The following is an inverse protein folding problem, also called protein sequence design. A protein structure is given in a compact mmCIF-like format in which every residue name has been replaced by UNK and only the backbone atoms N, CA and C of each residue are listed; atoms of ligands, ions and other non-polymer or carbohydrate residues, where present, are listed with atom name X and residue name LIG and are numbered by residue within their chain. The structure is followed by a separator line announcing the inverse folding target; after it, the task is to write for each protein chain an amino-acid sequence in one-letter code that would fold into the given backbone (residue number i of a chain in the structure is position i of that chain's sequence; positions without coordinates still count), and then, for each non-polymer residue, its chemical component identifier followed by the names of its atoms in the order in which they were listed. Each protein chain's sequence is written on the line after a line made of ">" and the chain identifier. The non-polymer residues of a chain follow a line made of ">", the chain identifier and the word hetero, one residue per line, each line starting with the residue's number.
data_IF_715980119049
#
_entry.id   IF_715980119049
#
_cell.length_a   1.000
_cell.length_b   1.000
_cell.length_c   1.000
_cell.angle_alpha   90.00
_cell.angle_beta   90.00
_cell.angle_gamma   90.00
#
_symmetry.space_group_name_H-M   'P 1'
#
loop_
_entity.id
_entity.type
_entity.pdbx_description
1 polymer ?
#
# COMPACT_ATOMS: atom_id res chain seq x y z
N UNK A 1 -3.64 26.79 -21.59
CA UNK A 1 -2.09 26.84 -20.97
C UNK A 1 -1.93 26.23 -19.18
N UNK A 2 -1.36 25.12 -18.69
CA UNK A 2 -1.56 24.98 -17.65
C UNK A 2 -1.98 25.48 -16.27
N UNK A 3 -3.27 25.45 -16.11
CA UNK A 3 -3.78 26.79 -14.78
C UNK A 3 -3.37 25.23 -13.63
N UNK A 4 -2.31 25.28 -13.23
CA UNK A 4 -1.97 24.66 -11.66
C UNK A 4 -3.29 23.74 -11.36
N UNK A 5 -2.87 22.54 -11.68
CA UNK A 5 -4.12 21.61 -10.51
C UNK A 5 -4.97 21.71 -9.47
N UNK A 6 -3.23 21.69 -8.71
CA UNK A 6 -3.99 22.16 -7.48
C UNK A 6 -4.69 23.27 -7.36
N UNK A 7 -4.63 24.55 -7.86
CA UNK A 7 -5.26 25.72 -7.72
C UNK A 7 -7.24 25.56 -8.62
N UNK A 8 -7.31 24.31 -9.57
CA UNK A 8 -8.24 24.42 -10.08
C UNK A 8 -9.32 23.46 -9.18
N UNK A 9 -8.67 22.64 -8.50
CA UNK A 9 -9.06 21.70 -7.45
C UNK A 9 -10.04 22.56 -6.01
N UNK A 10 -9.63 23.18 -5.62
CA UNK A 10 -10.19 24.27 -4.99
C UNK A 10 -11.32 24.72 -5.42
N UNK A 11 -11.28 25.39 -7.11
CA UNK A 11 -12.43 26.13 -7.40
C UNK A 11 -13.73 24.86 -7.81
N UNK A 12 -13.44 23.26 -8.17
CA UNK A 12 -14.32 22.86 -8.37
C UNK A 12 -15.37 22.75 -7.08
N UNK A 13 -16.52 22.69 -6.91
CA UNK A 13 -17.07 22.47 -5.32
C UNK A 13 -17.45 21.09 -5.17
N UNK A 14 -17.55 20.41 -6.37
CA UNK A 14 -17.10 18.64 -6.32
C UNK A 14 -16.12 18.25 -5.53
N UNK A 15 -15.12 18.68 -6.56
CA UNK A 15 -13.37 18.39 -5.77
C UNK A 15 -13.48 18.57 -4.33
N UNK A 16 -14.35 20.02 -3.77
CA UNK A 16 -13.55 20.72 -2.68
C UNK A 16 -14.21 19.75 -1.64
N UNK A 17 -15.83 19.41 -1.96
CA UNK A 17 -16.50 18.51 -0.78
C UNK A 17 -15.63 17.41 -0.64
N UNK A 18 -15.89 16.43 -1.89
CA UNK A 18 -14.93 15.19 -1.79
C UNK A 18 -13.48 15.32 -0.87
N UNK A 19 -12.69 16.62 -1.45
CA UNK A 19 -11.46 16.58 -0.22
C UNK A 19 -11.72 16.55 0.64
N UNK A 20 -12.75 17.74 1.57
CA UNK A 20 -12.70 18.23 2.52
C UNK A 20 -13.55 17.00 3.63
N UNK A 21 -14.26 16.22 2.74
CA UNK A 21 -15.20 14.75 2.92
C UNK A 21 -13.74 13.76 3.89
N UNK A 22 -12.85 13.24 2.92
CA UNK A 22 -11.42 12.61 3.00
C UNK A 22 -10.74 13.12 4.04
N UNK A 23 -10.03 14.89 4.41
CA UNK A 23 -9.80 15.47 5.55
C UNK A 23 -10.40 14.79 6.83
N UNK A 24 -12.03 14.95 6.97
CA UNK A 24 -12.34 15.08 7.99
C UNK A 24 -12.55 13.45 8.46
N UNK A 25 -12.27 12.36 7.50
CA UNK A 25 -12.25 11.24 7.99
C UNK A 25 -11.12 11.20 8.65
N UNK A 26 -9.97 11.45 7.90
CA UNK A 26 -8.44 11.08 8.53
C UNK A 26 -8.59 12.47 9.01
N UNK A 27 -9.06 12.99 10.05
CA UNK A 27 -8.94 13.63 11.26
C UNK A 27 -10.13 12.53 12.47
N UNK A 28 -11.03 12.02 12.28
CA UNK A 28 -11.78 10.88 12.66
C UNK A 28 -10.65 10.28 13.31
N UNK A 29 -9.98 9.06 11.61
CA UNK A 29 -8.81 8.25 12.00
C UNK A 29 -7.59 8.09 13.21
N UNK A 30 -7.21 9.74 13.12
CA UNK A 30 -6.48 10.18 13.53
C UNK A 30 -6.40 10.32 15.44
N UNK A 31 -7.98 11.01 15.60
CA UNK A 31 -8.17 10.93 16.96
C UNK A 31 -8.67 9.37 17.24
N UNK A 32 -8.77 8.63 16.53
CA UNK A 32 -9.10 7.19 16.89
C UNK A 32 -7.49 6.26 17.45
N UNK A 33 -6.82 7.12 16.53
CA UNK A 33 -5.39 6.42 17.00
C UNK A 33 -4.68 6.73 18.19
N UNK A 34 -5.21 7.87 19.43
CA UNK A 34 -4.87 8.14 20.39
C UNK A 34 -5.78 7.47 21.49
N UNK A 35 -6.19 7.25 21.49
CA UNK A 35 -7.80 6.47 22.48
C UNK A 35 -7.41 5.00 22.87
N UNK A 36 -6.30 5.13 23.60
CA UNK A 36 -6.49 3.69 24.52
C UNK A 36 -7.38 2.69 24.68
N UNK A 37 -7.19 1.46 24.76
CA UNK A 37 -8.28 0.66 24.24
C UNK A 37 -8.05 0.52 26.20
N UNK A 38 -9.73 -0.06 26.55
CA UNK A 38 -9.89 0.20 27.90
C UNK A 38 -9.49 -1.11 28.56
N UNK A 39 -9.17 -0.51 29.94
CA UNK A 39 -8.31 -1.97 30.79
C UNK A 39 -6.41 -1.74 30.38
N UNK A 40 -5.80 -0.98 30.06
CA UNK A 40 -4.81 -0.76 29.76
C UNK A 40 -4.33 0.51 30.14
N UNK A 41 -3.03 0.56 31.31
CA UNK A 41 -2.23 1.81 31.17
C UNK A 41 -1.82 2.73 30.11
N UNK A 42 -1.92 3.90 29.68
CA UNK A 42 -1.00 4.36 29.06
C UNK A 42 0.51 5.12 29.63
N UNK A 43 0.20 5.28 30.99
CA UNK A 43 1.48 6.06 31.29
C UNK A 43 3.11 5.10 30.98
N UNK A 44 2.32 3.59 31.65
CA UNK A 44 3.56 2.01 31.34
C UNK A 44 4.21 1.78 30.04
N UNK A 45 2.54 2.06 29.14
CA UNK A 45 3.22 1.89 27.65
C UNK A 45 3.97 2.89 27.27
N UNK A 46 3.69 3.89 27.67
CA UNK A 46 4.79 5.52 26.95
C UNK A 46 6.03 4.90 27.48
N UNK A 47 6.41 4.77 28.91
CA UNK A 47 7.50 4.20 29.88
C UNK A 47 8.45 3.00 29.33
N UNK A 48 7.67 2.23 28.74
CA UNK A 48 7.83 0.97 28.06
C UNK A 48 8.58 1.21 27.07
N UNK A 49 7.52 1.95 25.55
CA UNK A 49 7.73 2.32 24.41
C UNK A 49 9.19 3.08 24.48
N UNK A 50 9.56 3.64 25.11
CA UNK A 50 10.55 4.30 25.58
C UNK A 50 11.68 3.88 25.82
N UNK A 51 11.70 3.11 26.99
CA UNK A 51 12.83 2.41 27.19
C UNK A 51 13.46 1.54 26.04
N UNK A 52 12.12 0.81 25.24
CA UNK A 52 12.40 -0.20 23.86
C UNK A 52 13.31 0.57 22.93
N UNK A 53 12.86 1.66 22.60
CA UNK A 53 13.08 3.13 21.95
C UNK A 53 14.55 3.22 22.15
N UNK A 54 15.23 3.42 23.54
CA UNK A 54 16.63 3.31 23.90
C UNK A 54 17.31 2.63 23.53
N UNK A 55 17.35 1.16 23.63
CA UNK A 55 17.71 -0.13 23.83
C UNK A 55 17.67 -0.83 21.79
N UNK A 56 17.00 -0.16 20.89
CA UNK A 56 17.25 -0.44 20.00
C UNK A 56 16.33 -1.84 19.45
N UNK A 57 15.61 -2.54 20.79
CA UNK A 57 15.56 -3.96 20.53
C UNK A 57 13.59 -3.71 20.06
N UNK A 58 13.28 -2.74 19.55
CA UNK A 58 12.04 -2.19 19.18
C UNK A 58 11.48 -2.85 17.54
N UNK A 59 12.30 -3.42 16.88
CA UNK A 59 12.28 -3.19 15.40
C UNK A 59 11.01 -3.47 14.92
N UNK A 60 10.14 -4.49 15.51
CA UNK A 60 8.62 -5.35 15.33
C UNK A 60 7.57 -4.20 15.79
N UNK A 61 7.45 -3.40 16.88
CA UNK A 61 6.84 -2.30 17.33
C UNK A 61 6.74 -1.35 16.57
N UNK A 62 7.85 -1.04 16.16
CA UNK A 62 8.07 0.38 15.31
C UNK A 62 7.80 0.16 13.96
N UNK A 63 7.83 -1.23 13.32
CA UNK A 63 7.20 -1.71 12.29
C UNK A 63 5.64 -1.68 12.01
N UNK A 64 5.18 -2.57 12.76
CA UNK A 64 3.74 -2.14 12.81
C UNK A 64 3.02 -0.90 13.36
N UNK A 65 3.60 0.31 14.02
CA UNK A 65 3.40 1.38 14.69
C UNK A 65 3.52 2.19 13.14
N UNK A 66 4.40 1.95 12.43
CA UNK A 66 4.29 2.68 10.79
C UNK A 66 3.54 2.67 10.22
N UNK A 67 2.78 1.65 9.54
CA UNK A 67 1.28 1.80 8.74
C UNK A 67 0.26 2.04 9.61
N UNK A 68 0.22 2.56 10.72
CA UNK A 68 -1.14 2.73 11.60
C UNK A 68 -0.65 3.83 12.63
N UNK A 69 0.42 4.49 12.05
CA UNK A 69 0.59 6.04 12.06
C UNK A 69 0.52 6.27 13.79
N UNK A 70 0.94 5.17 14.71
CA UNK A 70 1.06 5.70 15.90
C UNK A 70 0.11 5.13 17.08
N UNK A 71 -0.61 4.21 16.08
CA UNK A 71 -1.89 3.23 17.26
C UNK A 71 -1.30 2.36 17.70
N UNK A 72 -0.13 1.76 17.61
CA UNK A 72 0.23 0.26 17.94
C UNK A 72 0.67 1.09 19.28
N UNK A 73 1.69 1.75 19.14
CA UNK A 73 2.43 2.05 20.24
C UNK A 73 1.69 2.78 21.22
N UNK A 74 0.85 3.43 21.04
CA UNK A 74 -0.56 3.75 21.98
C UNK A 74 -1.37 2.70 22.61
N UNK A 75 -1.51 1.47 21.65
CA UNK A 75 -2.76 0.66 21.91
C UNK A 75 -3.78 1.06 21.94
N UNK A 76 -4.17 1.68 20.93
CA UNK A 76 -5.67 2.09 20.65
C UNK A 76 -6.12 1.40 20.27
N UNK A 77 -7.48 2.03 20.00
CA UNK A 77 -8.69 1.01 19.40
C UNK A 77 -8.23 0.97 17.92
N UNK A 78 -7.79 1.55 17.08
CA UNK A 78 -7.60 1.52 15.71
C UNK A 78 -6.23 0.86 15.77
N UNK A 79 -6.00 0.06 16.77
CA UNK A 79 -4.49 -0.64 16.79
C UNK A 79 -3.77 -1.36 15.63
N UNK A 80 -4.44 -1.74 15.33
CA UNK A 80 -4.37 -3.12 13.67
C UNK A 80 -4.74 -2.24 12.85
N UNK A 81 -5.45 -1.12 12.73
CA UNK A 81 -5.76 0.17 11.98
C UNK A 81 -6.95 -1.02 10.49
N UNK A 82 -5.98 -0.89 9.23
CA UNK A 82 -6.32 -1.53 8.12
C UNK A 82 -5.40 -2.44 7.63
N UNK A 83 -4.55 -2.87 8.41
CA UNK A 83 -3.71 -3.73 7.96
C UNK A 83 -4.43 -5.39 7.84
N UNK A 84 -5.65 -5.90 8.72
CA UNK A 84 -5.66 -7.07 8.56
C UNK A 84 -7.13 -7.20 7.12
N UNK A 85 -7.67 -6.37 6.95
CA UNK A 85 -8.38 -6.06 6.12
C UNK A 85 -7.27 -6.07 4.56
N UNK A 86 -6.28 -5.61 4.71
CA UNK A 86 -5.02 -5.49 3.52
C UNK A 86 -4.62 -7.40 3.26
N UNK A 87 -3.97 -7.46 4.47
CA UNK A 87 -3.64 -9.19 4.47
C UNK A 87 -4.93 -10.25 4.19
N UNK A 88 -6.05 -9.51 4.24
CA UNK A 88 -6.98 -11.03 3.93
C UNK A 88 -7.40 -10.71 2.26
N UNK A 89 -7.21 -9.63 1.30
CA UNK A 89 -7.34 -8.98 0.26
C UNK A 89 -6.21 -9.62 -0.50
N UNK A 90 -5.48 -9.86 0.24
CA UNK A 90 -4.19 -10.59 -0.46
C UNK A 90 -4.34 -11.93 -0.33
N UNK A 91 -4.56 -12.40 1.00
CA UNK A 91 -5.68 -13.78 0.99
C UNK A 91 -6.29 -14.49 -0.21
N UNK A 92 -7.14 -13.82 -0.69
CA UNK A 92 -8.25 -13.71 -1.02
C UNK A 92 -8.50 -13.83 -2.67
N UNK A 93 -6.98 -12.65 -3.48
CA UNK A 93 -6.61 -12.35 -4.45
C UNK A 93 -5.58 -13.89 -4.70
N UNK A 94 -4.98 -14.42 -3.25
CA UNK A 94 -4.32 -15.47 -3.98
C UNK A 94 -5.08 -16.71 -4.06
N UNK A 95 -6.75 -16.36 -3.30
CA UNK A 95 -7.65 -18.06 -3.45
C UNK A 95 -7.77 -17.77 -4.67
N UNK A 96 -8.52 -16.88 -5.29
CA UNK A 96 -8.76 -16.40 -6.37
C UNK A 96 -8.41 -17.30 -7.73
N UNK A 97 -6.47 -16.86 -7.76
CA UNK A 97 -5.84 -17.59 -8.47
C UNK A 97 -5.87 -19.27 -8.55
N UNK A 98 -5.56 -19.50 -7.21
CA UNK A 98 -5.41 -21.18 -6.60
C UNK A 98 -6.68 -22.28 -7.05
N UNK A 99 -7.87 -21.33 -6.37
CA UNK A 99 -9.44 -21.98 -6.85
C UNK A 99 -9.66 -21.69 -7.79
N UNK A 100 -10.41 -22.23 -9.47
CA UNK A 100 -10.79 -21.94 -10.29
C UNK A 100 -12.52 -21.67 -10.12
N UNK A 101 -13.14 -22.09 -9.02
CA UNK A 101 -14.50 -21.16 -8.34
C UNK A 101 -14.67 -20.24 -7.87
N UNK A 102 -13.34 -19.78 -7.25
CA UNK A 102 -13.23 -18.21 -7.05
C UNK A 102 -13.02 -17.54 -8.25
N UNK A 103 -12.27 -18.06 -8.92
CA UNK A 103 -12.00 -17.40 -10.33
C UNK A 103 -13.45 -17.12 -11.22
N UNK A 104 -14.07 -18.11 -11.36
CA UNK A 104 -15.68 -17.93 -11.78
C UNK A 104 -16.28 -17.15 -11.10
N UNK A 105 -16.56 -17.34 -9.52
CA UNK A 105 -16.95 -15.98 -9.13
C UNK A 105 -16.84 -14.59 -9.57
N UNK A 106 -15.76 -14.84 -9.40
CA UNK A 106 -14.83 -13.28 -10.27
C UNK A 106 -15.38 -12.67 -11.28
N UNK A 107 -15.92 -13.61 -12.25
CA UNK A 107 -15.71 -13.27 -13.44
C UNK A 107 -17.53 -13.01 -13.83
N UNK A 108 -18.08 -13.59 -12.88
CA UNK A 108 -19.90 -13.43 -12.99
C UNK A 108 -20.03 -11.98 -12.61
N UNK A 109 -21.24 -11.17 -13.16
CA UNK A 109 -22.08 -10.26 -13.26
C UNK A 109 -22.39 -9.37 -11.70
N UNK A 110 -21.44 -9.02 -10.85
CA UNK A 110 -21.33 -8.52 -9.30
C UNK A 110 -20.35 -9.44 -8.90
N UNK A 111 -19.69 -10.35 -9.52
CA UNK A 111 -18.45 -10.91 -8.85
C UNK A 111 -17.33 -9.96 -7.71
N UNK A 112 -16.86 -9.16 -8.36
CA UNK A 112 -16.09 -8.71 -7.62
C UNK A 112 -16.25 -8.03 -6.23
N UNK A 113 -18.26 -7.51 -6.10
CA UNK A 113 -18.99 -7.29 -5.04
C UNK A 113 -18.94 -8.73 -3.84
N UNK A 114 -19.10 -9.68 -4.56
CA UNK A 114 -19.14 -10.82 -3.69
C UNK A 114 -17.97 -11.34 -3.13
N UNK A 115 -16.49 -11.16 -3.88
CA UNK A 115 -15.24 -11.25 -3.42
C UNK A 115 -14.76 -10.50 -2.31
N UNK A 116 -15.37 -9.32 -2.30
CA UNK A 116 -15.06 -7.65 -1.39
C UNK A 116 -15.82 -8.35 -0.48
N UNK A 117 -17.14 -9.12 -0.55
CA UNK A 117 -17.90 -9.56 0.55
C UNK A 117 -16.93 -10.27 1.08
N UNK A 118 -16.35 -11.41 0.83
CA UNK A 118 -15.62 -12.59 1.34
C UNK A 118 -14.55 -11.92 2.10
N UNK A 119 -13.78 -10.97 1.69
CA UNK A 119 -12.57 -10.41 2.25
C UNK A 119 -13.01 -9.57 3.48
N UNK A 120 -14.26 -9.14 3.86
CA UNK A 120 -14.71 -8.41 4.80
C UNK A 120 -15.36 -9.08 6.10
N UNK A 121 -15.88 -10.27 5.78
CA UNK A 121 -15.95 -11.59 6.75
C UNK A 121 -14.65 -11.84 6.93
N UNK A 122 -13.95 -12.75 5.92
CA UNK A 122 -12.52 -13.31 6.22
C UNK A 122 -11.68 -11.99 7.35
N UNK A 123 -11.87 -10.74 6.98
CA UNK A 123 -10.99 -9.73 7.90
C UNK A 123 -11.40 -9.53 9.01
N UNK A 124 -12.51 -10.38 9.60
CA UNK A 124 -13.30 -10.08 11.21
C UNK A 124 -12.47 -11.51 11.70
N UNK A 125 -12.31 -12.55 11.13
CA UNK A 125 -11.58 -13.83 11.47
C UNK A 125 -10.13 -13.46 11.61
N UNK A 126 -9.67 -12.54 11.06
CA UNK A 126 -8.12 -12.49 11.09
C UNK A 126 -7.75 -11.24 12.14
N UNK A 127 -8.75 -10.09 11.78
CA UNK A 127 -8.76 -9.61 13.23
C UNK A 127 -9.01 -10.04 14.78
N UNK A 128 -9.33 -11.02 14.67
CA UNK A 128 -9.90 -11.72 15.80
C UNK A 128 -9.00 -12.54 16.39
N UNK A 129 -8.00 -13.11 15.72
CA UNK A 129 -6.95 -13.64 15.45
C UNK A 129 -5.78 -12.93 16.04
N UNK A 130 -5.16 -11.96 15.66
CA UNK A 130 -3.99 -10.78 15.86
C UNK A 130 -4.75 -9.81 16.79
N UNK A 131 -5.95 -9.80 17.16
CA UNK A 131 -6.11 -9.14 18.27
C UNK A 131 -5.86 -9.77 19.54
N UNK A 132 -5.99 -11.59 19.54
CA UNK A 132 -5.75 -12.09 20.41
C UNK A 132 -4.32 -12.64 20.73
N UNK A 133 -3.58 -12.59 19.73
CA UNK A 133 -1.78 -12.60 20.04
C UNK A 133 -1.48 -11.31 20.49
N UNK A 134 -2.25 -10.31 19.80
CA UNK A 134 -1.56 -9.06 20.53
C UNK A 134 -2.35 -8.62 21.79
N UNK A 135 -3.31 -9.05 22.44
CA UNK A 135 -3.53 -9.33 23.82
C UNK A 135 -2.58 -10.42 24.61
N UNK A 136 -1.98 -11.39 24.27
CA UNK A 136 -0.70 -11.97 24.62
C UNK A 136 0.52 -11.03 24.81
N UNK A 137 0.59 -10.71 23.66
CA UNK A 137 1.95 -9.59 23.88
C UNK A 137 1.40 -8.35 25.04
N UNK A 138 -0.09 -7.65 25.11
CA UNK A 138 -0.09 -6.64 25.93
C UNK A 138 0.37 -7.90 27.40
N UNK A 139 0.09 -8.41 27.40
CA UNK A 139 0.23 -9.58 29.18
C UNK A 139 1.70 -9.46 29.72
N UNK A 140 2.46 -9.61 28.31
CA UNK A 140 3.85 -9.94 28.31
C UNK A 140 4.79 -8.52 29.06
N UNK A 141 3.71 -7.34 29.08
CA UNK A 141 4.62 -6.19 29.02
C UNK A 141 4.09 -5.76 30.92
N UNK A 142 5.00 -5.93 32.18
CA UNK A 142 4.80 -5.94 33.26
C UNK A 142 3.77 -4.79 33.63
N UNK A 143 2.75 -4.88 34.62
CA UNK A 143 2.48 -3.56 34.81
C UNK A 143 0.83 -2.62 33.55
N UNK A 144 1.05 -3.52 32.65
CA UNK A 144 0.38 -2.27 31.58
C UNK A 144 -0.80 -2.83 31.76
N UNK A 145 -1.48 -4.25 32.39
CA UNK A 145 -2.93 -4.57 32.34
C UNK A 145 -3.69 -3.75 33.88
N UNK A 146 -4.55 -2.91 33.92
CA UNK A 146 -4.77 -2.33 35.02
C UNK A 146 -6.39 -3.42 35.54
N UNK A 147 -6.63 -4.31 34.43
CA UNK A 147 -7.94 -5.38 34.98
C UNK A 147 -7.53 -6.27 35.75
N UNK A 148 -7.75 -6.88 37.09
CA UNK A 148 -7.40 -8.00 37.72
C UNK A 148 -7.48 -9.25 36.98
N UNK A 149 -8.89 -9.04 36.34
CA UNK A 149 -9.43 -10.13 35.45
C UNK A 149 -8.90 -10.39 34.05
N UNK A 150 -7.87 -11.05 34.33
CA UNK A 150 -6.88 -11.38 32.62
C UNK A 150 -7.87 -12.08 31.30
N UNK A 151 -8.99 -12.86 32.16
CA UNK A 151 -10.41 -13.63 30.70
C UNK A 151 -11.14 -12.48 30.50
N UNK A 152 -11.56 -11.45 31.04
CA UNK A 152 -12.51 -10.18 31.25
C UNK A 152 -11.83 -9.15 30.05
N UNK A 153 -10.52 -8.81 30.72
CA UNK A 153 -9.77 -8.03 29.82
C UNK A 153 -9.55 -8.47 28.40
N UNK A 154 -9.25 -9.95 28.18
CA UNK A 154 -8.71 -10.44 27.12
C UNK A 154 -10.15 -10.15 25.96
N UNK A 155 -11.34 -10.40 26.63
CA UNK A 155 -12.57 -10.42 25.74
C UNK A 155 -12.68 -9.43 25.26
N UNK A 156 -12.81 -7.89 26.26
CA UNK A 156 -12.69 -6.76 25.93
C UNK A 156 -11.86 -6.34 25.21
N UNK A 157 -10.39 -6.74 25.14
CA UNK A 157 -9.72 -6.60 24.02
C UNK A 157 -9.73 -6.86 22.82
N UNK A 158 -10.43 -7.97 22.90
CA UNK A 158 -10.41 -8.79 21.62
C UNK A 158 -11.46 -7.91 20.89
N UNK A 159 -12.90 -7.57 21.39
CA UNK A 159 -13.82 -7.01 21.07
C UNK A 159 -13.87 -5.66 20.53
N UNK A 160 -13.03 -4.81 21.23
CA UNK A 160 -12.57 -3.35 20.85
C UNK A 160 -11.65 -3.17 19.62
N UNK A 161 -10.78 -4.37 19.41
CA UNK A 161 -9.81 -4.03 18.69
C UNK A 161 -10.80 -4.58 17.67
N UNK A 162 -10.92 -5.69 17.34
CA UNK A 162 -11.80 -6.24 16.41
C UNK A 162 -12.69 -5.13 15.94
N UNK A 163 -13.50 -4.37 16.35
CA UNK A 163 -14.56 -3.40 16.28
C UNK A 163 -13.73 -1.87 15.64
N UNK A 164 -12.68 -1.71 16.41
CA UNK A 164 -11.98 -0.91 16.21
C UNK A 164 -11.16 -1.17 14.27
N UNK A 165 -10.85 -1.91 14.09
CA UNK A 165 -10.33 -2.39 12.79
C UNK A 165 -11.41 -2.44 12.15
N UNK A 166 -12.66 -3.15 11.93
CA UNK A 166 -13.72 -3.27 11.15
C UNK A 166 -14.38 -1.80 11.18
N UNK A 167 -14.30 -0.65 11.99
CA UNK A 167 -14.49 1.16 11.63
C UNK A 167 -13.36 1.27 10.90
N UNK A 168 -12.33 1.09 10.84
CA UNK A 168 -11.14 1.80 10.18
C UNK A 168 -11.52 1.29 8.77
N UNK A 169 -11.67 0.32 8.01
CA UNK A 169 -12.37 -0.44 7.02
C UNK A 169 -13.40 0.13 6.52
N UNK A 170 -14.50 0.23 7.78
CA UNK A 170 -15.18 0.98 7.06
C UNK A 170 -15.33 2.71 6.85
N UNK A 171 -14.26 3.39 7.26
CA UNK A 171 -14.18 4.68 7.27
C UNK A 171 -13.45 4.86 5.73
N UNK A 172 -12.22 3.58 5.51
CA UNK A 172 -11.58 3.85 4.26
C UNK A 172 -12.76 2.82 3.09
N UNK A 173 -13.92 2.48 3.12
CA UNK A 173 -14.70 2.58 2.07
C UNK A 173 -15.87 3.83 2.30
N UNK A 174 -15.93 4.80 3.08
CA UNK A 174 -16.45 6.10 3.13
C UNK A 174 -15.40 6.95 2.22
N UNK A 175 -14.19 7.03 2.51
CA UNK A 175 -13.53 8.12 1.54
C UNK A 175 -13.37 7.18 0.01
N UNK A 176 -13.56 6.15 -0.04
CA UNK A 176 -13.36 5.68 -1.57
C UNK A 176 -14.68 6.06 -2.06
N UNK A 177 -15.72 6.17 -1.04
CA UNK A 177 -17.27 6.32 -1.78
C UNK A 177 -17.95 7.84 -1.98
N UNK A 178 -17.15 8.73 -1.03
CA UNK A 178 -17.29 10.11 -1.28
C UNK A 178 -16.08 10.97 -1.29
N UNK A 179 -14.81 10.53 -0.85
CA UNK A 179 -13.86 11.05 -1.12
C UNK A 179 -12.96 10.80 -2.78
N UNK A 180 -11.48 11.25 -1.92
CA UNK A 180 -10.78 11.10 -3.27
C UNK A 180 -9.74 10.04 -2.81
N UNK A 181 -9.75 9.72 -4.06
CA UNK A 181 -8.64 8.47 -4.19
C UNK A 181 -9.41 7.33 -3.62
N UNK A 182 -8.38 6.12 -3.18
CA UNK A 182 -8.67 4.97 -2.50
C UNK A 182 -8.43 4.99 -1.28
N UNK A 183 -9.92 5.14 -0.36
CA UNK A 183 -9.37 5.28 0.96
C UNK A 183 -8.59 4.58 1.64
N UNK A 184 -8.31 3.24 1.36
CA UNK A 184 -7.69 2.38 2.35
C UNK A 184 -6.36 2.85 2.53
N UNK A 185 -5.81 3.19 0.98
CA UNK A 185 -4.42 3.77 0.83
C UNK A 185 -4.36 4.97 1.37
N UNK A 186 -5.36 5.69 1.47
CA UNK A 186 -5.24 7.28 1.78
C UNK A 186 -5.17 7.23 3.39
N UNK A 187 -5.45 5.92 4.17
CA UNK A 187 -5.25 5.86 5.40
C UNK A 187 -4.12 5.68 5.83
N UNK A 188 -3.81 4.49 5.19
CA UNK A 188 -2.00 4.63 5.46
C UNK A 188 -1.04 5.59 5.14
N UNK A 189 -1.33 6.53 3.90
CA UNK A 189 -0.92 7.62 3.63
C UNK A 189 -0.86 8.25 4.67
N UNK A 190 -1.97 8.84 5.42
CA UNK A 190 -1.56 9.50 6.05
C UNK A 190 -1.26 9.30 7.57
N UNK A 191 -1.33 7.91 8.02
CA UNK A 191 -0.44 7.61 8.78
C UNK A 191 0.90 7.76 8.93
N UNK A 192 1.74 7.44 7.96
CA UNK A 192 2.88 7.61 7.13
C UNK A 192 3.41 9.21 7.61
N UNK A 193 2.46 9.75 6.87
CA UNK A 193 2.98 11.37 6.74
C UNK A 193 2.70 12.08 8.26
N UNK A 194 1.78 11.53 9.15
CA UNK A 194 1.62 11.88 10.56
C UNK A 194 2.92 11.87 11.14
N UNK A 195 3.66 11.04 10.90
CA UNK A 195 5.01 10.33 11.82
C UNK A 195 6.44 11.66 11.10
N UNK A 196 5.87 11.71 10.22
CA UNK A 196 7.29 12.90 9.57
C UNK A 196 7.52 14.08 10.29
N UNK A 197 6.87 14.59 10.78
CA UNK A 197 7.22 16.28 11.51
C UNK A 197 8.02 15.03 12.83
N UNK A 198 7.09 14.31 13.79
CA UNK A 198 8.09 13.16 15.17
C UNK A 198 9.54 13.00 13.99
N UNK A 199 9.52 12.32 13.19
CA UNK A 199 10.89 12.03 12.53
C UNK A 199 12.22 13.27 12.54
N UNK A 200 11.13 14.30 12.30
CA UNK A 200 12.85 15.86 11.96
C UNK A 200 12.86 16.17 13.26
N UNK A 201 12.30 16.10 14.24
CA UNK A 201 12.17 16.42 15.73
C UNK A 201 13.25 15.92 15.87
N UNK A 202 13.16 14.30 16.19
CA UNK A 202 14.41 13.21 16.65
C UNK A 202 15.85 13.75 15.73
N UNK A 203 15.72 13.47 14.23
CA UNK A 203 16.53 14.14 13.79
C UNK A 203 17.51 15.03 14.32
N UNK A 204 16.66 16.46 14.39
CA UNK A 204 17.31 17.67 14.80
C UNK A 204 17.61 17.64 16.24
N UNK A 205 17.25 16.69 17.16
CA UNK A 205 17.89 16.90 18.49
C UNK A 205 19.02 15.74 18.14
N UNK A 206 19.15 14.87 17.83
CA UNK A 206 20.43 13.83 17.61
C UNK A 206 21.68 14.69 16.52
N UNK A 207 21.40 15.65 16.08
CA UNK A 207 21.83 16.42 14.85
C UNK A 207 22.85 17.23 16.38
N UNK A 208 21.76 18.05 17.30
CA UNK A 208 22.33 19.08 18.07
C UNK A 208 22.99 18.69 19.51
N UNK A 209 22.73 17.16 19.77
CA UNK A 209 23.31 16.24 20.45
C UNK A 209 24.84 16.05 19.83
N UNK A 210 25.42 16.15 18.56
CA UNK A 210 26.18 15.45 17.86
C UNK A 210 26.85 14.44 17.91
N UNK A 211 25.70 13.58 18.00
CA UNK A 211 25.48 12.04 17.71
C UNK A 211 25.44 11.82 15.92
N UNK A 212 24.85 12.88 15.06
CA UNK A 212 24.97 12.53 13.86
C UNK A 212 25.66 14.26 13.03
N UNK A 213 26.80 14.12 12.00
CA UNK A 213 27.07 14.99 11.69
C UNK A 213 26.34 15.78 10.70
N UNK A 214 26.53 16.89 10.06
CA UNK A 214 25.40 17.48 9.80
C UNK A 214 25.78 16.95 8.35
N UNK A 215 26.99 16.90 7.69
CA UNK A 215 27.38 16.59 6.47
C UNK A 215 26.50 15.25 6.02
N UNK A 216 26.55 14.44 6.88
CA UNK A 216 25.65 13.18 6.49
C UNK A 216 24.11 13.55 6.13
N UNK A 217 23.35 14.30 7.18
CA UNK A 217 22.03 14.60 7.34
C UNK A 217 21.79 15.74 5.54
N UNK A 218 23.16 16.57 5.26
CA UNK A 218 22.90 17.20 3.75
C UNK A 218 22.66 15.83 2.86
N UNK A 219 23.83 14.89 2.50
CA UNK A 219 24.28 13.76 2.15
C UNK A 219 22.53 13.13 1.95
N UNK A 220 22.16 12.83 3.17
CA UNK A 220 21.02 11.89 3.00
C UNK A 220 19.76 12.66 2.47
N UNK A 221 19.72 14.24 2.99
CA UNK A 221 18.58 14.58 1.86
C UNK A 221 18.68 14.56 0.65
N UNK A 222 19.99 14.93 0.41
CA UNK A 222 20.34 15.24 -1.50
C UNK A 222 19.57 13.88 -1.75
N UNK A 223 20.65 12.31 -1.58
CA UNK A 223 19.56 11.08 -1.94
C UNK A 223 18.43 10.67 -1.82
N UNK A 224 17.56 11.35 -0.50
CA UNK A 224 16.38 10.97 -0.39
C UNK A 224 15.71 11.97 -1.64
N UNK A 225 15.74 13.05 -2.08
CA UNK A 225 15.29 13.48 -3.35
C UNK A 225 15.15 13.08 -4.47
N UNK A 226 16.94 12.29 -4.74
CA UNK A 226 17.16 11.96 -6.25
C UNK A 226 16.28 10.44 -5.58
N UNK A 227 16.22 9.76 -4.97
CA UNK A 227 15.54 8.52 -4.96
C UNK A 227 13.74 9.32 -4.91
N UNK A 228 13.09 10.00 -4.62
CA UNK A 228 11.77 10.44 -4.82
C UNK A 228 11.85 10.65 -6.65
N UNK A 229 12.66 11.44 -7.10
CA UNK A 229 12.89 11.70 -8.71
C UNK A 229 12.84 10.44 -9.31
N UNK A 230 13.70 9.75 -9.03
CA UNK A 230 13.71 8.01 -9.38
C UNK A 230 12.57 7.09 -9.22
N UNK A 231 11.55 7.23 -8.08
CA UNK A 231 10.32 6.27 -7.84
C UNK A 231 9.84 7.16 -9.21
N UNK A 232 9.17 8.38 -9.10
CA UNK A 232 8.47 9.09 -9.93
C UNK A 232 8.70 8.87 -11.55
N UNK A 233 10.00 8.74 -11.97
CA UNK A 233 10.40 8.61 -13.01
C UNK A 233 10.28 6.86 -13.41
N UNK A 234 10.25 5.92 -12.69
CA UNK A 234 9.95 4.26 -12.91
C UNK A 234 8.36 4.39 -12.78
N UNK A 235 7.84 5.17 -11.89
CA UNK A 235 6.26 4.77 -11.99
C UNK A 235 5.42 5.31 -12.97
N UNK A 236 6.15 6.60 -13.45
CA UNK A 236 5.51 7.40 -14.49
C UNK A 236 6.10 6.43 -16.16
N UNK A 237 7.01 6.01 -16.17
CA UNK A 237 7.74 4.88 -17.14
C UNK A 237 6.34 4.30 -17.50
N UNK A 238 6.37 4.11 -18.92
CA UNK A 238 5.15 3.40 -19.93
C UNK A 238 5.63 2.91 -20.81
N UNK A 239 5.76 1.55 -21.12
CA UNK A 239 6.08 1.01 -22.88
C UNK A 239 4.74 0.78 -23.95
N UNK A 240 5.04 1.25 -24.53
CA UNK A 240 3.45 1.53 -25.01
C UNK A 240 3.35 0.61 -26.22
N UNK A 241 2.71 -0.26 -26.35
CA UNK A 241 2.65 -1.16 -27.48
C UNK A 241 1.62 -0.64 -28.65
N UNK A 242 1.81 -0.84 -29.77
CA UNK A 242 0.75 -0.15 -30.84
C UNK A 242 -0.13 -1.30 -31.05
N UNK A 243 -1.21 -0.88 -31.82
CA UNK A 243 -2.56 -1.70 -32.07
C UNK A 243 -2.93 -1.08 -32.80
N UNK A 244 -3.55 -2.14 -33.83
CA UNK A 244 -4.08 -1.38 -35.14
C UNK A 244 -5.66 -2.46 -34.86
N UNK A 245 -6.87 -1.28 -35.14
CA UNK A 245 -7.96 -2.12 -35.08
C UNK A 245 -8.65 -2.40 -36.61
N UNK A 246 -9.04 -3.27 -37.33
CA UNK A 246 -9.27 -3.34 -38.40
C UNK A 246 -10.62 -2.12 -38.76
N UNK A 247 -10.37 -1.79 -39.70
CA UNK A 247 -11.38 -0.88 -39.97
C UNK A 247 -12.68 -1.31 -41.16
N UNK A 248 -13.67 -0.79 -40.31
CA UNK A 248 -14.80 -1.39 -41.14
C UNK A 248 -15.21 -0.08 -42.28
N UNK A 249 -14.84 -0.40 -43.45
CA UNK A 249 -15.27 -0.12 -44.64
C UNK A 249 -16.65 -0.27 -45.07
N UNK A 250 -17.78 0.59 -44.88
CA UNK A 250 -19.01 1.16 -45.17
C UNK A 250 -19.25 1.71 -46.29
N UNK A 251 -19.95 1.36 -47.28
CA UNK A 251 -19.91 1.83 -48.35
C UNK A 251 -18.38 2.62 -49.04
N UNK A 252 -18.53 3.99 -49.34
CA UNK A 252 -17.65 4.85 -50.07
C UNK A 252 -17.02 5.40 -48.71
N UNK A 253 -17.61 5.51 -47.57
CA UNK A 253 -16.51 6.02 -46.23
C UNK A 253 -15.95 5.23 -45.39
N UNK A 254 -14.81 5.25 -45.05
CA UNK A 254 -13.69 4.65 -44.09
C UNK A 254 -14.07 5.41 -42.62
N UNK A 255 -14.85 4.43 -41.94
CA UNK A 255 -14.79 4.25 -40.92
C UNK A 255 -13.97 3.78 -39.49
N UNK A 256 -13.27 4.29 -38.93
CA UNK A 256 -12.29 3.44 -37.80
C UNK A 256 -11.12 3.32 -38.82
N UNK A 257 -10.04 2.97 -37.53
CA UNK A 257 -8.95 2.84 -37.99
C UNK A 257 -7.53 3.69 -37.32
N UNK A 258 -8.00 4.02 -36.20
CA UNK A 258 -7.28 4.65 -34.72
C UNK A 258 -6.37 3.56 -34.88
N UNK A 259 -5.14 4.16 -34.62
CA UNK A 259 -3.79 3.41 -34.37
C UNK A 259 -4.14 3.46 -32.44
N UNK A 260 -4.49 2.68 -31.84
CA UNK A 260 -4.30 3.04 -30.42
C UNK A 260 -2.90 1.82 -29.95
N UNK A 261 -2.64 2.14 -28.39
CA UNK A 261 -1.64 1.67 -27.82
C UNK A 261 -2.01 0.75 -26.82
N UNK A 262 -1.53 -0.12 -26.27
CA UNK A 262 -1.76 -0.63 -24.70
C UNK A 262 -0.63 -0.14 -24.13
N UNK A 263 -0.98 0.81 -22.58
CA UNK A 263 0.46 1.21 -22.26
C UNK A 263 0.85 -0.04 -20.78
N UNK A 264 1.92 -0.60 -21.21
CA UNK A 264 2.16 -1.43 -20.29
C UNK A 264 3.20 -0.86 -19.04
N UNK A 265 2.94 -0.30 -18.03
CA UNK A 265 3.77 -0.27 -16.52
C UNK A 265 5.01 -0.43 -16.90
N UNK A 266 6.30 0.00 -16.53
CA UNK A 266 7.68 -0.63 -16.07
C UNK A 266 7.69 -1.07 -15.10
N UNK A 267 7.13 -0.89 -14.02
CA UNK A 267 6.51 -2.21 -12.88
C UNK A 267 5.08 -2.52 -12.50
N UNK A 268 4.24 -3.21 -13.42
CA UNK A 268 2.83 -3.14 -13.67
C UNK A 268 2.30 -3.82 -12.46
N UNK A 269 3.07 -4.28 -10.93
CA UNK A 269 2.65 -4.76 -10.11
C UNK A 269 2.36 -3.44 -9.17
N UNK A 270 2.91 -2.13 -9.39
CA UNK A 270 3.19 -1.09 -8.34
C UNK A 270 3.88 -1.65 -6.63
N UNK A 271 2.92 -1.09 -6.15
CA UNK A 271 3.57 -1.41 -4.32
C UNK A 271 3.52 -2.68 -3.98
N UNK A 272 2.38 -3.40 -4.65
CA UNK A 272 1.90 -4.31 -4.17
C UNK A 272 2.63 -6.14 -3.56
N UNK A 273 3.86 -6.16 -4.45
CA UNK A 273 4.56 -7.48 -4.20
C UNK A 273 5.53 -6.79 -2.82
N UNK A 274 6.20 -6.21 -2.97
CA UNK A 274 6.32 -5.10 -1.29
C UNK A 274 5.64 -5.38 -0.27
N UNK A 275 4.61 -4.76 -0.23
CA UNK A 275 3.82 -5.33 1.07
C UNK A 275 3.77 -6.49 0.89
N UNK A 276 3.42 -7.36 0.03
CA UNK A 276 3.26 -9.26 0.15
C UNK A 276 4.56 -9.77 0.56
N UNK A 277 5.63 -9.28 0.28
CA UNK A 277 6.94 -9.89 0.52
C UNK A 277 7.01 -9.37 2.30
N UNK A 278 6.71 -8.32 2.43
CA UNK A 278 6.41 -7.72 3.96
C UNK A 278 5.69 -8.09 4.66
N UNK A 279 4.27 -8.72 4.55
CA UNK A 279 3.67 -9.12 5.25
C UNK A 279 3.58 -10.80 5.59
N UNK A 280 4.26 -11.60 4.55
CA UNK A 280 4.90 -12.72 5.00
C UNK A 280 6.05 -13.33 5.59
N UNK A 281 7.03 -12.16 5.88
CA UNK A 281 7.93 -11.51 6.49
C UNK A 281 8.00 -11.35 8.36
N UNK A 282 6.57 -10.48 7.93
CA UNK A 282 6.21 -10.19 9.47
C UNK A 282 5.34 -10.87 10.07
N UNK A 283 3.93 -11.65 9.60
CA UNK A 283 3.24 -12.33 10.43
C UNK A 283 4.03 -13.78 11.08
N UNK A 284 4.76 -14.28 10.95
CA UNK A 284 5.88 -15.01 11.51
C UNK A 284 6.32 -14.59 12.63
N UNK A 285 6.97 -13.33 12.47
CA UNK A 285 7.56 -12.67 13.45
C UNK A 285 6.63 -12.30 14.71
N UNK A 286 5.07 -11.76 14.30
CA UNK A 286 4.44 -11.42 15.28
C UNK A 286 4.25 -12.95 16.05
N UNK A 287 3.80 -14.37 15.56
CA UNK A 287 3.72 -15.10 16.44
C UNK A 287 5.21 -15.72 17.02
N UNK A 288 5.65 -15.47 16.56
CA UNK A 288 7.23 -15.88 17.40
C UNK A 288 7.52 -14.92 18.78
N UNK A 289 6.93 -13.49 18.52
CA UNK A 289 7.52 -12.77 19.35
C UNK A 289 6.51 -12.48 20.42
N UNK A 290 5.18 -13.29 20.41
CA UNK A 290 4.40 -13.39 21.18
C UNK A 290 4.10 -14.72 21.86
N UNK A 291 4.71 -15.69 21.11
CA UNK A 291 5.02 -16.88 21.47
C UNK A 291 6.54 -17.10 23.01
N UNK A 292 7.31 -16.41 22.10
CA UNK A 292 8.65 -16.69 22.49
C UNK A 292 8.93 -16.20 23.67
N UNK A 293 8.28 -15.53 24.47
CA UNK A 293 8.27 -14.85 26.07
C UNK A 293 7.96 -16.14 26.83
N UNK A 294 6.83 -16.81 26.21
CA UNK A 294 6.72 -17.72 27.57
C UNK A 294 7.93 -18.58 28.17
N UNK A 295 8.37 -19.16 29.32
CA UNK A 295 9.10 -19.75 30.09
C UNK A 295 10.10 -21.04 29.08
N UNK A 296 9.16 -21.61 27.90
CA UNK A 296 9.36 -22.84 26.84
C UNK A 296 9.64 -22.54 25.84
N UNK A 297 10.32 -21.66 25.64
CA UNK A 297 10.74 -21.52 24.01
C UNK A 297 11.56 -22.21 23.39
N UNK A 298 10.65 -23.04 22.91
CA UNK A 298 11.20 -24.23 21.74
C UNK A 298 13.17 -23.36 21.03
N UNK A 299 14.30 -23.80 21.30
CA UNK A 299 15.10 -23.46 20.57
C UNK A 299 15.30 -23.29 19.10
N UNK A 300 14.59 -23.58 18.62
CA UNK A 300 13.93 -23.66 16.57
C UNK A 300 12.96 -21.92 16.83
N UNK A 301 12.43 -21.82 17.78
CA UNK A 301 11.40 -20.88 18.02
C UNK A 301 12.48 -18.98 17.95
N UNK A 302 13.70 -19.35 18.89
CA UNK A 302 14.51 -18.18 19.04
C UNK A 302 15.31 -18.63 17.68
N UNK A 303 15.58 -19.68 17.05
CA UNK A 303 16.51 -19.58 15.68
C UNK A 303 15.74 -18.50 14.63
N UNK A 304 14.85 -18.88 14.80
CA UNK A 304 13.41 -18.04 13.52
C UNK A 304 13.44 -16.79 13.92
N UNK A 305 13.24 -16.16 14.97
CA UNK A 305 13.36 -14.95 15.61
C UNK A 305 14.47 -14.28 14.76
N UNK A 306 15.68 -15.05 14.99
CA UNK A 306 17.34 -14.42 14.99
C UNK A 306 17.54 -14.29 13.10
N UNK A 307 16.90 -14.65 12.64
CA UNK A 307 16.96 -14.74 11.18
C UNK A 307 15.78 -13.67 10.52
N UNK A 308 14.89 -13.60 11.66
CA UNK A 308 13.49 -12.73 10.79
C UNK A 308 13.85 -11.07 11.14
N UNK A 309 15.24 -11.07 12.03
CA UNK A 309 14.75 -9.52 12.79
C UNK A 309 15.21 -8.61 11.21
N UNK A 310 14.75 -7.56 11.38
CA UNK A 310 14.47 -6.52 10.30
C UNK A 310 16.03 -5.73 10.17
N UNK A 311 16.30 -5.70 10.69
CA UNK A 311 18.11 -5.61 10.45
C UNK A 311 19.36 -6.75 10.00
N UNK A 312 18.66 -7.76 10.67
CA UNK A 312 19.37 -8.90 9.85
C UNK A 312 19.93 -8.92 8.15
N UNK A 313 21.19 -9.23 8.06
CA UNK A 313 21.36 -9.63 6.66
C UNK A 313 20.55 -10.98 5.74
N UNK A 314 20.14 -11.58 6.54
CA UNK A 314 19.19 -13.18 5.95
C UNK A 314 17.60 -12.43 5.78
N UNK A 315 17.16 -11.57 7.03
CA UNK A 315 15.83 -10.69 6.59
C UNK A 315 15.94 -10.01 5.33
N UNK A 316 16.64 -9.15 4.81
CA UNK A 316 17.08 -8.42 3.88
C UNK A 316 17.59 -9.43 2.89
N UNK A 317 18.05 -10.67 2.65
CA UNK A 317 17.93 -11.43 1.66
C UNK A 317 17.12 -11.91 0.97
N UNK A 318 15.91 -12.45 2.19
CA UNK A 318 14.88 -13.05 2.25
C UNK A 318 13.97 -12.31 1.24
N UNK A 319 13.91 -11.09 1.99
CA UNK A 319 12.95 -9.90 1.54
C UNK A 319 13.13 -9.33 0.34
N UNK A 320 14.44 -9.28 -0.60
CA UNK A 320 14.57 -8.88 -1.72
C UNK A 320 14.38 -10.09 -2.48
N UNK A 321 14.29 -11.65 -2.69
CA UNK A 321 14.02 -12.99 -3.14
C UNK A 321 12.47 -12.80 -2.94
N UNK A 322 11.85 -12.62 -1.74
CA UNK A 322 10.41 -12.23 -1.69
C UNK A 322 9.96 -11.38 -2.83
N UNK A 323 10.37 -10.12 -2.73
CA UNK A 323 9.88 -8.91 -3.91
C UNK A 323 9.57 -9.50 -5.21
N UNK A 324 10.93 -10.03 -5.73
CA UNK A 324 11.25 -9.97 -7.11
C UNK A 324 10.32 -11.72 -7.12
N UNK A 325 10.31 -12.58 -6.17
CA UNK A 325 8.89 -13.72 -6.77
C UNK A 325 7.66 -13.31 -6.67
N UNK A 326 7.58 -12.21 -5.66
CA UNK A 326 5.89 -12.26 -5.90
C UNK A 326 5.70 -10.47 -6.64
N UNK A 327 6.77 -10.17 -6.98
CA UNK A 327 6.62 -9.29 -8.78
C UNK A 327 6.03 -10.24 -10.31
N UNK A 328 6.95 -11.08 -9.99
CA UNK A 328 6.74 -11.93 -11.04
C UNK A 328 5.19 -12.66 -10.87
N UNK A 329 5.28 -13.25 -9.79
CA UNK A 329 3.81 -13.93 -9.78
C UNK A 329 2.88 -13.44 -9.58
N UNK A 330 2.43 -11.43 -9.08
CA UNK A 330 1.83 -10.75 -9.40
C UNK A 330 1.06 -10.27 -10.91
N UNK A 331 2.36 -9.68 -11.83
CA UNK A 331 2.35 -9.31 -12.73
C UNK A 331 1.64 -10.49 -13.79
N UNK A 332 2.29 -11.72 -13.91
CA UNK A 332 1.77 -12.82 -15.01
C UNK A 332 0.38 -13.11 -14.44
N UNK A 333 -0.09 -13.10 -13.21
CA UNK A 333 -1.64 -13.33 -12.93
C UNK A 333 -2.32 -12.02 -13.37
N UNK A 334 -2.40 -11.02 -12.67
CA UNK A 334 -3.02 -9.82 -12.94
C UNK A 334 -3.25 -9.76 -14.69
N UNK A 335 -1.83 -9.51 -15.24
CA UNK A 335 -1.71 -9.19 -16.60
C UNK A 335 -1.66 -10.86 -17.66
N UNK A 336 -2.40 -11.48 -17.64
CA UNK A 336 -2.72 -12.29 -18.25
C UNK A 336 -2.38 -12.35 -20.02
N UNK A 337 -1.18 -12.73 -20.01
CA UNK A 337 -0.71 -12.41 -21.76
C UNK A 337 -2.23 -12.96 -22.54
N UNK A 338 -2.40 -14.03 -22.36
CA UNK A 338 -3.35 -14.99 -23.26
C UNK A 338 -4.79 -14.19 -23.28
N UNK A 339 -5.30 -13.57 -22.30
CA UNK A 339 -6.92 -12.64 -22.06
C UNK A 339 -6.74 -11.79 -22.65
N UNK A 340 -4.76 -11.45 -22.86
CA UNK A 340 -5.25 -9.89 -23.67
C UNK A 340 -4.77 -10.14 -25.04
N UNK A 341 -4.08 -11.20 -25.31
CA UNK A 341 -3.84 -11.58 -26.63
C UNK A 341 -5.48 -11.55 -27.52
N UNK A 342 -6.37 -12.59 -26.20
CA UNK A 342 -7.93 -12.98 -26.92
C UNK A 342 -8.99 -11.74 -26.88
N UNK A 343 -8.42 -11.19 -25.98
CA UNK A 343 -9.51 -9.76 -26.55
C UNK A 343 -9.14 -8.62 -27.60
N UNK A 344 -7.38 -8.59 -27.84
CA UNK A 344 -7.12 -8.09 -28.79
C UNK A 344 -8.01 -8.15 -30.22
N UNK A 345 -7.82 -10.14 -30.25
CA UNK A 345 -8.53 -10.35 -31.24
C UNK A 345 -10.08 -10.66 -31.53
N UNK A 346 -10.79 -10.41 -30.15
CA UNK A 346 -12.30 -10.20 -30.44
C UNK A 346 -12.33 -9.11 -30.71
N UNK A 347 -11.54 -8.00 -30.54
CA UNK A 347 -12.53 -6.54 -30.82
C UNK A 347 -11.41 -6.55 -32.22
N UNK A 348 -11.64 -7.34 -32.82
CA UNK A 348 -10.24 -7.39 -34.25
C UNK A 348 -8.96 -6.66 -34.25
N UNK A 349 -8.19 -6.06 -33.47
CA UNK A 349 -7.30 -5.89 -33.10
C UNK A 349 -5.93 -6.57 -33.70
N UNK A 350 -4.65 -5.97 -34.82
CA UNK A 350 -3.41 -6.79 -34.51
C UNK A 350 -2.16 -5.81 -34.08
N UNK A 351 -1.28 -6.51 -33.48
CA UNK A 351 -0.03 -5.86 -33.02
C UNK A 351 0.93 -6.10 -34.49
N UNK A 352 1.12 -4.73 -35.04
CA UNK A 352 1.99 -4.99 -36.31
C UNK A 352 3.29 -5.36 -36.49
N UNK A 353 3.65 -6.19 -36.73
CA UNK A 353 4.69 -7.02 -37.39
C UNK A 353 4.72 -8.54 -36.03
N UNK A 354 3.81 -8.54 -35.64
CA UNK A 354 3.47 -9.95 -34.81
C UNK A 354 2.53 -11.07 -35.40
N UNK A 355 2.04 -11.80 -35.80
CA UNK A 355 1.54 -12.79 -36.29
C UNK A 355 0.50 -13.29 -34.90
N UNK A 356 -1.01 -13.52 -35.62
CA UNK A 356 -2.08 -12.98 -34.68
C UNK A 356 -2.17 -14.52 -34.01
N UNK A 357 -1.20 -15.38 -33.85
CA UNK A 357 -1.40 -16.99 -32.90
C UNK A 357 -0.15 -16.83 -32.05
N UNK A 358 0.83 -15.79 -32.73
CA UNK A 358 2.42 -15.34 -31.75
C UNK A 358 1.86 -14.28 -30.64
N UNK A 359 0.90 -13.25 -30.63
CA UNK A 359 0.83 -12.59 -29.76
C UNK A 359 0.92 -12.96 -28.35
N UNK A 360 0.65 -14.03 -28.08
CA UNK A 360 0.56 -14.11 -26.59
C UNK A 360 1.99 -14.20 -26.13
N UNK A 361 2.73 -15.00 -26.86
CA UNK A 361 4.52 -15.64 -26.87
C UNK A 361 4.97 -13.72 -26.80
N UNK A 362 4.72 -12.95 -27.68
CA UNK A 362 5.11 -11.87 -27.69
C UNK A 362 5.09 -10.69 -26.59
N UNK A 363 3.64 -11.16 -26.26
CA UNK A 363 3.68 -10.42 -24.74
C UNK A 363 4.29 -10.67 -23.63
N UNK A 364 4.16 -12.30 -23.61
CA UNK A 364 4.64 -12.93 -22.89
C UNK A 364 6.70 -12.29 -22.56
N UNK A 365 6.82 -12.51 -23.57
CA UNK A 365 8.25 -11.49 -23.86
C UNK A 365 8.66 -10.12 -23.45
N UNK A 366 7.68 -9.23 -23.92
CA UNK A 366 7.47 -8.05 -23.75
C UNK A 366 7.38 -7.84 -21.64
N UNK A 367 6.96 -8.79 -21.24
CA UNK A 367 6.17 -8.55 -19.80
C UNK A 367 7.50 -9.52 -19.08
N UNK A 368 8.00 -10.12 -19.38
CA UNK A 368 9.12 -10.90 -18.72
C UNK A 368 10.41 -9.86 -18.45
N UNK A 369 10.62 -8.78 -19.60
CA UNK A 369 11.48 -8.53 -19.74
C UNK A 369 11.39 -6.93 -19.02
N UNK A 370 10.24 -6.72 -18.52
CA UNK A 370 9.86 -5.04 -18.21
C UNK A 370 10.00 -5.95 -16.60
N UNK A 371 9.57 -6.54 -16.29
CA UNK A 371 9.17 -7.19 -14.95
C UNK A 371 10.64 -6.98 -13.93
N UNK A 372 11.94 -7.88 -14.44
CA UNK A 372 13.22 -7.90 -14.55
C UNK A 372 13.79 -6.80 -13.35
N UNK A 373 13.78 -5.70 -14.68
CA UNK A 373 14.17 -4.33 -13.88
C UNK A 373 13.46 -3.94 -12.83
N UNK A 374 11.90 -3.78 -12.86
CA UNK A 374 11.31 -3.43 -12.03
C UNK A 374 11.52 -3.82 -10.88
N UNK A 375 11.40 -5.27 -10.75
CA UNK A 375 11.66 -5.89 -9.36
C UNK A 375 12.68 -5.79 -8.82
N UNK A 376 13.69 -5.88 -9.63
CA UNK A 376 15.15 -5.21 -8.95
C UNK A 376 15.08 -4.02 -8.36
N UNK A 377 14.18 -2.58 -9.15
CA UNK A 377 14.11 -1.78 -8.79
C UNK A 377 13.75 -1.80 -7.32
N UNK A 378 12.50 -2.30 -7.34
CA UNK A 378 11.67 -1.89 -6.05
C UNK A 378 12.06 -2.78 -4.51
N UNK A 379 12.87 -3.97 -5.04
CA UNK A 379 14.07 -4.78 -4.22
C UNK A 379 15.30 -4.27 -3.62
N UNK A 380 15.95 -2.88 -4.95
CA UNK A 380 16.82 -1.93 -4.39
C UNK A 380 16.18 -1.05 -3.53
N UNK A 381 14.93 -0.28 -3.49
CA UNK A 381 14.87 0.70 -2.76
C UNK A 381 14.45 0.46 -1.29
N UNK A 382 13.44 -1.31 -0.99
CA UNK A 382 13.42 -1.86 -0.10
C UNK A 382 14.59 -2.34 1.17
N UNK A 383 15.77 -1.75 0.45
CA UNK A 383 16.94 -2.34 1.15
C UNK A 383 17.97 -1.00 1.78
N UNK A 384 16.99 0.22 1.11
CA UNK A 384 17.83 1.62 1.26
C UNK A 384 17.91 1.72 2.71
N UNK A 385 16.82 1.83 3.14
CA UNK A 385 16.53 1.90 5.06
C UNK A 385 17.68 1.50 5.69
N UNK A 386 17.66 0.06 5.57
CA UNK A 386 19.03 -0.41 6.53
C UNK A 386 20.50 -0.21 5.83
N UNK A 387 20.84 0.36 4.64
CA UNK A 387 22.15 0.80 4.15
C UNK A 387 21.78 1.63 4.99
N UNK A 388 21.26 2.58 4.80
CA UNK A 388 20.80 4.56 5.47
C UNK A 388 21.38 4.27 7.22
N UNK A 389 20.69 3.47 7.51
CA UNK A 389 21.36 2.90 9.19
C UNK A 389 22.20 2.06 9.19
N UNK A 390 23.01 1.52 8.67
CA UNK A 390 23.84 0.55 9.02
C UNK A 390 25.20 1.17 9.00
N UNK A 391 25.39 2.83 7.72
CA UNK A 391 26.40 3.10 7.65
C UNK A 391 26.14 4.36 7.67
N UNK A 392 24.84 4.89 8.16
CA UNK A 392 25.06 6.80 8.58
C UNK A 392 24.96 6.63 10.27
N UNK A 393 24.21 5.56 11.02
CA UNK A 393 23.76 5.49 12.33
C UNK A 393 22.62 6.08 12.60
N UNK A 394 21.61 6.76 11.68
CA UNK A 394 20.53 7.37 11.38
C UNK A 394 19.28 6.62 12.16
N UNK A 395 18.25 7.28 12.90
CA UNK A 395 17.68 6.80 13.59
C UNK A 395 16.49 6.09 12.63
N UNK A 396 15.87 4.54 13.17
CA UNK A 396 15.33 3.96 12.48
C UNK A 396 13.98 4.63 11.82
N UNK A 397 13.38 5.22 12.43
CA UNK A 397 11.86 6.31 12.24
C UNK A 397 12.17 6.93 10.95
N UNK A 398 13.39 7.52 11.34
CA UNK A 398 14.08 8.78 9.86
C UNK A 398 14.77 7.65 8.64
N UNK A 399 14.99 6.83 8.79
CA UNK A 399 15.34 6.07 7.48
C UNK A 399 14.43 5.21 7.23
N UNK A 400 13.36 5.02 7.62
CA UNK A 400 12.62 4.05 7.21
C UNK A 400 11.49 5.10 6.49
N UNK A 401 11.39 6.01 7.09
CA UNK A 401 10.08 7.01 6.43
C UNK A 401 11.24 7.62 4.77
N UNK A 402 12.57 7.58 5.01
CA UNK A 402 13.28 8.10 3.62
C UNK A 402 13.14 6.90 2.62
N UNK A 403 13.35 5.89 3.13
CA UNK A 403 13.32 4.66 2.01
C UNK A 403 12.32 3.60 2.24
N UNK A 404 12.73 2.60 1.70
CA UNK A 404 11.83 1.45 1.48
C UNK A 404 10.12 1.51 1.36
N UNK A 405 9.12 0.76 1.54
CA UNK A 405 7.90 0.35 1.33
C UNK A 405 7.17 1.97 1.73
N UNK A 406 7.67 3.00 2.90
CA UNK A 406 6.48 3.82 2.86
C UNK A 406 6.46 4.80 1.58
N UNK A 407 8.05 5.17 0.75
CA UNK A 407 8.29 6.08 -0.09
C UNK A 407 7.35 5.52 -1.21
N UNK A 408 7.63 4.02 -1.06
CA UNK A 408 6.57 3.56 -2.38
C UNK A 408 4.85 3.79 -2.68
N UNK A 409 5.15 3.67 -1.12
CA UNK A 409 3.26 3.57 -1.11
C UNK A 409 2.74 5.04 -0.94
N UNK A 410 3.86 6.33 -0.64
CA UNK A 410 3.58 7.38 -0.66
C UNK A 410 3.27 8.11 -2.17
N UNK A 411 4.45 7.73 -2.70
CA UNK A 411 4.49 8.40 -4.08
C UNK A 411 3.49 7.55 -5.27
N UNK A 412 3.05 6.37 -4.20
CA UNK A 412 2.13 5.75 -5.47
C UNK A 412 0.47 6.20 -5.22
N UNK A 413 0.43 6.25 -3.99
CA UNK A 413 -0.84 7.08 -3.80
C UNK A 413 -0.95 8.49 -3.85
N UNK A 414 0.21 9.05 -3.64
CA UNK A 414 -0.21 10.68 -4.19
C UNK A 414 -0.47 10.56 -5.63
N UNK A 415 0.83 10.03 -6.67
CA UNK A 415 0.60 9.97 -7.91
C UNK A 415 -0.70 9.27 -8.58
N UNK A 416 -1.66 8.60 -7.87
CA UNK A 416 -3.13 7.29 -7.94
C UNK A 416 -3.86 8.29 -7.37
N UNK A 417 -3.77 9.55 -6.71
CA UNK A 417 -4.74 10.52 -5.88
C UNK A 417 -5.23 11.46 -7.66
N UNK A 418 -3.82 12.31 -7.72
CA UNK A 418 -3.17 12.91 -8.60
C UNK A 418 -3.96 12.87 -10.22
N UNK A 419 -3.71 11.56 -10.63
CA UNK A 419 -4.20 10.89 -11.99
C UNK A 419 -5.65 11.05 -11.67
N UNK A 420 -6.65 10.78 -10.72
CA UNK A 420 -7.58 10.48 -10.03
C UNK A 420 -8.57 12.38 -10.39
N UNK A 421 -7.91 12.73 -9.86
CA UNK A 421 -8.33 14.29 -9.51
C UNK A 421 -8.17 14.57 -11.11
N UNK A 422 -6.94 14.60 -12.02
CA UNK A 422 -6.59 15.20 -13.80
C UNK A 422 -7.79 14.53 -14.28
N UNK A 423 -7.91 13.37 -14.10
CA UNK A 423 -9.24 12.24 -14.52
C UNK A 423 -10.52 13.62 -14.33
N UNK A 424 -10.80 13.49 -12.94
CA UNK A 424 -12.15 14.85 -12.90
C UNK A 424 -12.14 15.61 -13.42
N UNK A 425 -11.08 16.43 -13.60
CA UNK A 425 -10.84 18.21 -14.18
C UNK A 425 -10.94 17.47 -15.79
N UNK A 426 -10.73 16.74 -16.22
CA UNK A 426 -10.17 16.64 -17.69
C UNK A 426 -12.73 16.31 -18.15
N UNK A 427 -12.75 15.58 -17.29
CA UNK A 427 -14.51 15.41 -17.62
C UNK A 427 -15.47 16.77 -17.57
N UNK A 428 -14.70 17.66 -16.65
CA UNK A 428 -15.35 18.65 -16.32
C UNK A 428 -15.29 19.69 -17.80
N UNK A 429 -13.70 19.71 -18.24
CA UNK A 429 -13.72 19.86 -19.18
C UNK A 429 -13.98 19.78 -20.55
N UNK A 430 -14.30 18.75 -21.04
CA UNK A 430 -15.10 18.21 -22.36
C UNK A 430 -16.11 18.75 -22.17
N UNK A 431 -17.30 19.29 -21.12
CA UNK A 431 -18.42 19.92 -21.03
C UNK A 431 -18.84 21.33 -22.07
N UNK A 432 -16.99 21.80 -21.87
CA UNK A 432 -17.69 23.53 -22.94
C UNK A 432 -16.74 23.13 -23.98
N UNK A 433 -16.53 21.92 -24.58
CA UNK A 433 -16.09 21.93 -25.96
C UNK A 433 -17.27 21.24 -26.59
N UNK A 434 -18.38 20.51 -26.42
CA UNK A 434 -19.67 20.10 -26.85
C UNK A 434 -20.76 21.23 -26.90
N UNK A 435 -20.70 22.41 -26.70
CA UNK A 435 -21.98 23.19 -26.27
C UNK A 435 -21.93 24.37 -27.48
N UNK A 436 -21.28 24.23 -28.66
CA UNK A 436 -21.03 25.32 -29.84
C UNK A 436 -21.09 24.30 -31.04
N UNK A 437 -22.36 23.47 -31.24
CA UNK A 437 -23.14 22.83 -32.68
C UNK A 437 -24.52 23.77 -32.71
N UNK A 438 -24.53 24.92 -32.26
CA UNK A 438 -25.90 25.19 -33.16
C UNK A 438 -26.41 24.73 -34.84
N UNK A 439 -26.54 23.44 -35.02
CA UNK A 439 -27.37 22.62 -36.40
C UNK A 439 -28.65 23.82 -36.74
N UNK A 440 -28.42 24.83 -37.51
CA UNK A 440 -29.13 25.74 -37.66
C UNK A 440 -30.24 24.82 -39.26
N UNK A 441 -31.35 24.86 -37.93
CA UNK A 441 -32.30 23.82 -39.22
C UNK A 441 -32.66 24.76 -40.38
N UNK A 442 -33.09 24.12 -41.22
CA UNK A 442 -33.30 24.89 -42.58
C UNK A 442 -34.89 25.96 -43.00
N UNK A 443 -34.51 27.11 -43.12
CA UNK A 443 -35.93 27.11 -43.73
C UNK A 443 -35.23 27.37 -45.17
N UNK A 444 -35.39 27.42 -46.17
CA UNK A 444 -36.27 27.51 -47.88
C UNK A 444 -35.94 26.18 -48.64
#
# INVERSE_FOLDING_TARGET
>A
MASNPIVNMFKVKEIRDRLFFTFLILAVFRLGSVITVPGIDANVLIKYFDDLAAQNKNAFASYMDFFVGGAFSNFSILMLGVMPYISMQIIMQLAVIIFPSLKRISQEDGGQRKIAQYTRIGTIIVCIIQAWGMSVYANSIPGCIVLENKMAFKALFLVTVTTGSMVAVWLGDQITARGIGNGISMMIFAGIVARLPNAIVELAQKVKAGEIQLVFVILVIIMFIAIIGLVIYEESGQRKIPVHYAKRVVGRKMYGGQSTYIPFKVNPSNVIPLIFANSILTMPLMFVQSVAKGENSARWISSIARVLTPNGKWYNLLLVILIIFFAYFYTQVTLNPTEIAKNIRENGGSIPGVRTDKTEEYLTKILNRLILPGSLFLALIAIIPTLIQSWFGFPQSVAQLMGGTSLIILIGVDLDTMSQVEALLKMHHHEGLTKKGKIRSRNL
#
